data_IF_760894197424
#
_entry.id   IF_760894197424
#
_cell.length_a   1.000
_cell.length_b   1.000
_cell.length_c   1.000
_cell.angle_alpha   90.00
_cell.angle_beta   90.00
_cell.angle_gamma   90.00
#
_symmetry.space_group_name_H-M   'P 1'
#
loop_
_entity.id
_entity.type
_entity.pdbx_description
1 polymer ?
#
# COMPACT_ATOMS: atom_id res chain seq x y z
N UNK A 1 -21.17 17.48 32.00
CA UNK A 1 -21.17 18.36 33.09
C UNK A 1 -22.53 19.40 32.91
N UNK A 2 -23.25 19.98 31.55
CA UNK A 2 -24.17 20.45 31.76
C UNK A 2 -25.61 19.80 32.00
N UNK A 3 -25.70 18.35 32.40
CA UNK A 3 -26.46 17.34 32.90
C UNK A 3 -26.74 17.62 33.98
N UNK A 4 -25.83 17.64 34.80
CA UNK A 4 -25.69 17.66 36.39
C UNK A 4 -26.41 18.98 36.56
N UNK A 5 -25.75 19.92 36.22
CA UNK A 5 -26.70 21.39 36.75
C UNK A 5 -27.74 21.61 35.98
N UNK A 6 -28.56 20.94 35.01
CA UNK A 6 -29.62 21.27 34.61
C UNK A 6 -30.54 20.02 35.83
N UNK A 7 -30.06 19.27 36.34
CA UNK A 7 -30.70 18.17 37.18
C UNK A 7 -31.01 18.90 38.72
N UNK A 8 -29.54 19.84 38.85
CA UNK A 8 -29.71 20.69 40.30
C UNK A 8 -30.92 21.69 39.96
N UNK A 9 -31.01 21.89 38.83
CA UNK A 9 -31.73 23.43 38.27
C UNK A 9 -33.41 22.34 38.69
N UNK A 10 -33.49 21.63 38.14
CA UNK A 10 -34.77 20.60 38.00
C UNK A 10 -35.38 20.10 39.76
N UNK A 11 -34.07 19.77 40.78
CA UNK A 11 -34.70 19.64 42.00
C UNK A 11 -34.74 20.77 42.75
N UNK A 12 -34.11 22.00 42.56
CA UNK A 12 -34.81 23.29 43.08
C UNK A 12 -36.21 24.09 42.49
N UNK A 13 -36.25 23.43 41.56
CA UNK A 13 -38.17 24.08 40.88
C UNK A 13 -38.51 22.85 41.38
N UNK A 14 -38.49 21.64 41.55
CA UNK A 14 -39.25 20.83 42.02
C UNK A 14 -39.40 21.01 44.22
N UNK A 15 -38.57 21.46 44.51
CA UNK A 15 -38.35 21.76 45.80
C UNK A 15 -39.40 23.21 46.61
N UNK A 16 -39.20 24.03 45.44
CA UNK A 16 -39.72 25.54 45.12
C UNK A 16 -41.26 25.02 45.56
N UNK A 17 -41.71 24.04 44.25
CA UNK A 17 -43.06 23.76 44.34
C UNK A 17 -43.59 22.64 45.42
N UNK A 18 -42.77 21.90 46.33
CA UNK A 18 -43.12 21.15 47.08
C UNK A 18 -43.70 21.97 48.15
N UNK A 19 -42.84 22.75 48.84
CA UNK A 19 -42.70 23.56 49.95
C UNK A 19 -44.22 24.12 50.25
N UNK A 20 -44.85 25.06 49.39
CA UNK A 20 -46.07 25.95 49.36
C UNK A 20 -46.92 24.66 49.40
N UNK A 21 -47.00 23.11 48.91
CA UNK A 21 -47.92 22.43 49.25
C UNK A 21 -48.34 21.86 50.51
N UNK A 22 -46.95 21.54 51.02
CA UNK A 22 -46.81 20.69 52.15
C UNK A 22 -47.03 21.71 53.71
N UNK A 23 -46.87 23.36 52.95
CA UNK A 23 -47.45 24.38 54.16
C UNK A 23 -49.17 24.17 54.09
N UNK A 24 -49.50 24.53 53.10
CA UNK A 24 -50.64 24.46 53.00
C UNK A 24 -51.50 23.56 53.87
N UNK A 25 -50.74 22.51 54.02
CA UNK A 25 -51.14 21.05 55.03
C UNK A 25 -51.43 21.36 56.45
N UNK A 26 -50.91 22.52 56.57
CA UNK A 26 -50.42 22.45 58.21
C UNK A 26 -50.67 23.90 58.55
N UNK A 27 -51.99 24.24 59.19
CA UNK A 27 -52.59 25.70 59.66
C UNK A 27 -51.84 25.73 60.42
N UNK A 28 -50.75 26.45 60.89
CA UNK A 28 -50.03 26.82 62.25
C UNK A 28 -49.77 28.19 62.10
N UNK A 29 -50.72 29.67 62.67
CA UNK A 29 -50.51 30.52 62.55
C UNK A 29 -49.71 31.52 62.86
N UNK A 30 -48.71 30.73 63.37
CA UNK A 30 -47.19 31.58 63.65
C UNK A 30 -46.09 31.39 63.19
N UNK A 31 -45.80 30.81 61.76
CA UNK A 31 -44.60 30.18 61.21
C UNK A 31 -44.32 30.92 60.01
N UNK A 32 -43.44 31.59 59.49
CA UNK A 32 -43.09 32.51 58.69
C UNK A 32 -43.28 31.58 57.18
N UNK A 33 -44.16 32.88 56.46
CA UNK A 33 -44.57 32.40 55.14
C UNK A 33 -43.58 31.48 54.22
N UNK A 34 -43.94 30.40 54.36
CA UNK A 34 -43.01 29.39 53.52
C UNK A 34 -43.54 29.59 51.77
N UNK A 35 -44.45 29.88 52.13
CA UNK A 35 -44.95 30.60 50.05
C UNK A 35 -43.75 31.52 49.37
N UNK A 36 -43.44 32.50 50.32
CA UNK A 36 -42.08 33.60 49.66
C UNK A 36 -40.94 32.46 49.49
N UNK A 37 -40.65 31.57 50.89
CA UNK A 37 -38.98 30.65 50.22
C UNK A 37 -39.69 30.21 48.99
N UNK A 38 -40.36 29.35 48.63
CA UNK A 38 -41.02 28.43 47.89
C UNK A 38 -40.56 28.93 46.45
N UNK A 39 -41.27 30.75 46.38
CA UNK A 39 -41.16 31.22 44.98
C UNK A 39 -39.96 31.18 44.81
N UNK A 40 -39.10 31.86 45.71
CA UNK A 40 -37.46 31.89 45.66
C UNK A 40 -36.67 30.81 45.12
N UNK A 41 -37.25 29.72 45.59
CA UNK A 41 -36.22 28.60 45.09
C UNK A 41 -36.61 28.02 43.79
N UNK A 42 -38.10 28.32 43.26
CA UNK A 42 -38.21 27.95 41.79
C UNK A 42 -37.48 29.35 40.98
N UNK A 43 -37.45 30.30 41.00
CA UNK A 43 -36.75 31.56 40.03
C UNK A 43 -35.41 30.70 40.66
N UNK A 44 -34.74 30.92 41.57
CA UNK A 44 -33.48 29.86 41.44
C UNK A 44 -33.33 28.77 40.33
N UNK A 45 -33.97 27.95 40.70
CA UNK A 45 -34.03 27.23 39.92
C UNK A 45 -34.43 26.79 38.48
N UNK A 46 -35.02 28.16 37.76
CA UNK A 46 -35.36 28.24 36.58
C UNK A 46 -34.19 29.18 36.00
N UNK A 47 -33.34 30.24 37.02
CA UNK A 47 -32.08 30.49 36.83
C UNK A 47 -31.22 29.71 36.61
N UNK A 48 -30.96 28.91 37.21
CA UNK A 48 -29.71 27.88 37.24
C UNK A 48 -30.49 26.66 35.40
N UNK A 49 -31.14 26.16 35.23
CA UNK A 49 -31.51 25.85 34.03
C UNK A 49 -31.38 26.48 32.75
N UNK A 50 -31.69 27.87 32.77
CA UNK A 50 -30.97 28.84 32.28
C UNK A 50 -29.59 29.31 31.51
N UNK A 51 -28.92 29.11 32.99
CA UNK A 51 -27.43 29.40 33.04
C UNK A 51 -26.98 28.08 32.27
N UNK A 52 -27.55 26.97 32.60
CA UNK A 52 -27.07 25.50 32.12
C UNK A 52 -27.00 25.34 30.35
N UNK A 53 -28.32 26.14 29.59
CA UNK A 53 -28.95 25.64 28.55
C UNK A 53 -27.78 26.93 28.10
N UNK A 54 -27.00 27.95 28.55
CA UNK A 54 -26.44 29.29 27.63
C UNK A 54 -25.30 28.73 27.12
N UNK A 55 -24.67 27.40 27.35
CA UNK A 55 -23.15 27.38 27.15
C UNK A 55 -23.17 25.83 26.50
N UNK A 56 -21.54 25.57 25.48
CA UNK A 56 -21.41 24.82 24.76
C UNK A 56 -20.19 25.09 24.69
N UNK A 57 -19.68 23.63 25.48
CA UNK A 57 -18.27 22.77 25.08
C UNK A 57 -18.39 22.41 23.96
N UNK A 58 -17.03 22.56 23.03
CA UNK A 58 -16.70 22.20 21.66
C UNK A 58 -15.39 21.70 22.17
N UNK A 59 -15.45 20.49 21.90
CA UNK A 59 -13.76 19.24 22.43
C UNK A 59 -13.25 19.88 21.14
N UNK A 60 -11.47 20.01 21.52
CA UNK A 60 -10.33 19.63 20.84
C UNK A 60 -10.47 18.96 19.51
N UNK A 61 -10.56 19.40 18.45
CA UNK A 61 -10.17 18.50 17.08
C UNK A 61 -11.80 18.71 16.27
N UNK A 62 -12.70 19.56 16.80
CA UNK A 62 -14.11 20.36 16.31
C UNK A 62 -14.25 21.66 16.71
N UNK A 63 -14.92 21.79 15.68
CA UNK A 63 -15.31 23.26 15.13
C UNK A 63 -16.99 23.05 15.35
N UNK A 64 -17.63 24.03 16.07
CA UNK A 64 -19.13 24.49 16.15
C UNK A 64 -20.32 25.35 15.12
N UNK A 65 -20.96 24.45 14.35
CA UNK A 65 -21.52 25.31 13.62
C UNK A 65 -22.70 25.99 14.63
N UNK A 66 -22.95 27.05 14.53
CA UNK A 66 -24.21 28.06 15.16
C UNK A 66 -25.13 27.97 14.53
N UNK A 67 -26.36 28.13 14.86
CA UNK A 67 -27.91 27.88 14.44
C UNK A 67 -28.54 28.73 15.27
N UNK A 68 -29.04 29.86 14.80
CA UNK A 68 -30.14 30.87 15.28
C UNK A 68 -31.88 30.81 14.54
N UNK A 69 -32.64 30.14 15.01
CA UNK A 69 -33.58 30.05 14.68
C UNK A 69 -33.93 28.80 13.34
N UNK A 70 -32.88 28.05 13.07
CA UNK A 70 -32.41 26.93 12.11
C UNK A 70 -31.66 27.95 11.13
N UNK A 71 -31.51 29.46 11.12
CA UNK A 71 -30.56 29.84 9.70
C UNK A 71 -28.89 29.80 10.59
N UNK A 72 -27.99 29.11 9.64
CA UNK A 72 -26.87 28.67 9.78
C UNK A 72 -26.08 30.35 9.88
N UNK A 73 -25.49 30.33 10.62
CA UNK A 73 -24.21 31.43 10.96
C UNK A 73 -23.22 31.25 10.26
N UNK A 74 -22.77 32.11 9.09
CA UNK A 74 -21.50 31.89 8.41
C UNK A 74 -20.23 32.08 9.15
N UNK A 75 -20.11 32.48 10.46
CA UNK A 75 -18.79 31.80 11.09
C UNK A 75 -18.42 30.89 12.08
N UNK A 76 -17.81 30.07 11.55
CA UNK A 76 -17.68 28.92 12.75
C UNK A 76 -17.05 29.02 13.90
N UNK A 77 -17.45 28.39 14.88
CA UNK A 77 -17.82 28.47 16.18
C UNK A 77 -16.03 27.48 17.05
N UNK A 78 -15.54 28.27 17.66
CA UNK A 78 -14.51 27.67 18.07
C UNK A 78 -14.15 26.91 19.18
N UNK A 79 -13.04 25.91 19.04
CA UNK A 79 -13.40 24.37 20.36
C UNK A 79 -13.01 25.62 21.92
N UNK A 80 -13.83 24.79 22.72
CA UNK A 80 -13.71 25.40 23.79
C UNK A 80 -14.96 26.14 24.39
N UNK A 81 -14.76 26.37 25.29
CA UNK A 81 -16.37 27.13 26.15
C UNK A 81 -16.68 28.60 24.95
N UNK A 82 -18.05 28.70 24.99
CA UNK A 82 -18.82 29.56 24.19
C UNK A 82 -20.24 29.70 24.63
N UNK A 83 -20.72 30.79 24.64
CA UNK A 83 -22.06 31.02 25.10
C UNK A 83 -22.51 31.30 23.87
N UNK A 84 -24.03 30.58 24.25
CA UNK A 84 -25.31 30.93 23.15
C UNK A 84 -26.77 31.42 23.66
N UNK A 85 -27.32 31.98 23.31
CA UNK A 85 -28.79 32.22 23.62
C UNK A 85 -29.62 30.73 23.94
N UNK A 86 -29.88 30.49 25.24
CA UNK A 86 -31.32 29.01 25.05
C UNK A 86 -32.13 29.28 24.36
N UNK A 87 -32.81 28.25 23.85
CA UNK A 87 -34.14 28.25 22.88
C UNK A 87 -33.79 28.75 21.69
N UNK A 88 -33.10 29.83 21.15
CA UNK A 88 -32.91 30.87 20.08
C UNK A 88 -31.87 29.92 19.56
N UNK A 89 -30.70 29.59 19.89
CA UNK A 89 -29.33 29.30 19.52
C UNK A 89 -28.90 27.82 19.80
N UNK A 90 -28.94 27.01 18.56
CA UNK A 90 -28.50 25.82 18.92
C UNK A 90 -26.74 25.55 18.33
N UNK A 91 -25.64 24.65 18.50
CA UNK A 91 -24.84 24.56 18.39
C UNK A 91 -24.44 23.30 18.12
N UNK A 92 -23.82 22.94 16.82
CA UNK A 92 -24.00 21.07 16.11
C UNK A 92 -22.40 21.16 15.90
N UNK A 93 -21.62 20.28 15.89
CA UNK A 93 -20.30 19.83 16.17
C UNK A 93 -19.74 18.99 15.06
N UNK A 94 -18.66 20.09 14.28
CA UNK A 94 -18.15 18.71 13.30
C UNK A 94 -16.79 18.48 13.46
N UNK A 95 -16.77 17.10 13.13
CA UNK A 95 -15.13 16.65 13.74
C UNK A 95 -14.48 17.41 12.42
N UNK A 96 -13.32 17.59 12.90
CA UNK A 96 -12.46 18.14 11.99
C UNK A 96 -11.06 17.30 12.18
N UNK A 97 -10.89 16.29 12.76
CA UNK A 97 -10.23 15.75 13.28
C UNK A 97 -9.59 14.51 11.97
N UNK A 98 -8.60 13.86 11.79
CA UNK A 98 -8.69 13.12 10.02
C UNK A 98 -9.19 11.30 10.61
N UNK A 99 -9.87 11.71 9.87
CA UNK A 99 -10.81 10.18 9.61
C UNK A 99 -10.38 9.53 8.57
N UNK A 100 -10.62 8.19 8.93
CA UNK A 100 -10.18 7.37 7.30
C UNK A 100 -11.67 6.71 7.20
N UNK A 101 -11.76 6.15 5.65
CA UNK A 101 -12.86 5.65 4.99
C UNK A 101 -12.20 4.54 4.10
N UNK A 102 -12.62 3.51 4.51
CA UNK A 102 -12.31 2.34 3.62
C UNK A 102 -12.96 1.78 2.82
N UNK A 103 -12.66 1.54 0.71
CA UNK A 103 -13.71 0.79 0.24
C UNK A 103 -13.08 -0.61 -0.46
N UNK A 104 -14.02 -1.55 -0.13
CA UNK A 104 -13.62 -2.78 0.20
C UNK A 104 -13.69 -3.33 -1.45
N UNK A 105 -14.75 -3.05 -1.79
CA UNK A 105 -15.22 -3.24 -3.45
C UNK A 105 -14.18 -3.15 -4.37
N UNK A 106 -13.60 -4.11 -5.39
CA UNK A 106 -12.56 -4.44 -5.96
C UNK A 106 -12.82 -2.93 -7.34
N UNK A 107 -11.88 -2.43 -7.75
CA UNK A 107 -11.97 -1.08 -8.69
C UNK A 107 -11.14 -1.40 -9.84
N UNK A 108 -12.29 -2.29 -10.84
CA UNK A 108 -11.32 -2.39 -12.16
C UNK A 108 -11.09 -1.10 -13.25
N UNK A 109 -9.68 -1.22 -13.53
CA UNK A 109 -9.06 0.03 -14.07
C UNK A 109 -8.23 -0.83 -15.20
N UNK A 110 -7.37 -0.07 -16.63
CA UNK A 110 -6.59 -0.26 -17.28
C UNK A 110 -5.48 0.35 -17.24
N UNK A 111 -4.46 0.52 -17.59
CA UNK A 111 -3.11 0.63 -17.31
C UNK A 111 -2.92 1.34 -18.48
N UNK A 112 -1.96 2.14 -19.42
CA UNK A 112 -1.33 2.62 -20.23
C UNK A 112 -1.25 1.84 -21.10
N UNK A 113 -0.81 0.40 -21.30
CA UNK A 113 -0.88 -0.91 -22.11
C UNK A 113 -2.18 -1.54 -22.13
N UNK A 114 -3.06 -1.00 -21.40
CA UNK A 114 -4.38 -1.41 -21.74
C UNK A 114 -4.19 -2.83 -20.94
N UNK A 115 -3.83 -3.34 -19.56
CA UNK A 115 -3.51 -4.42 -19.33
C UNK A 115 -4.71 -4.15 -18.16
N UNK A 116 -6.05 -4.78 -17.91
CA UNK A 116 -6.76 -4.78 -16.68
C UNK A 116 -6.36 -5.29 -15.16
N UNK A 117 -6.35 -4.13 -14.64
CA UNK A 117 -5.70 -4.41 -13.39
C UNK A 117 -6.95 -3.83 -12.25
N UNK A 118 -6.70 -4.45 -10.89
CA UNK A 118 -7.84 -4.07 -9.75
C UNK A 118 -7.09 -3.75 -8.48
N UNK A 119 -7.64 -2.89 -7.87
CA UNK A 119 -7.70 -2.16 -6.89
C UNK A 119 -8.62 -2.77 -5.69
N UNK A 120 -8.27 -3.12 -4.35
CA UNK A 120 -9.12 -3.26 -3.60
C UNK A 120 -8.43 -2.88 -2.10
N UNK A 121 -9.76 -3.14 -1.16
CA UNK A 121 -9.57 -2.28 0.38
C UNK A 121 -8.59 -0.71 0.07
N UNK A 122 -8.99 0.16 -0.35
CA UNK A 122 -8.78 1.37 -0.69
C UNK A 122 -9.17 2.43 0.36
N UNK A 123 -7.81 2.90 1.47
CA UNK A 123 -8.60 3.72 2.42
C UNK A 123 -8.17 5.18 1.86
N UNK A 124 -8.94 5.86 2.05
CA UNK A 124 -9.12 7.78 2.24
C UNK A 124 -8.52 8.13 3.33
N UNK A 125 -8.06 8.81 4.04
CA UNK A 125 -7.42 9.61 5.37
C UNK A 125 -7.82 10.69 4.68
N UNK A 126 -8.75 11.67 5.29
CA UNK A 126 -9.09 13.11 4.94
C UNK A 126 -9.34 13.57 5.88
N UNK A 127 -9.54 14.96 6.43
CA UNK A 127 -10.25 16.01 7.38
C UNK A 127 -10.79 17.20 6.55
N UNK A 128 -11.96 17.24 7.54
CA UNK A 128 -12.55 18.77 7.37
C UNK A 128 -11.32 19.96 7.86
N UNK A 129 -11.54 21.07 6.72
CA UNK A 129 -11.03 22.13 7.44
C UNK A 129 -11.93 22.94 8.23
N UNK A 130 -11.47 23.00 9.90
CA UNK A 130 -11.87 24.23 10.53
C UNK A 130 -13.04 25.11 10.20
N UNK A 131 -12.37 25.94 9.00
CA UNK A 131 -12.32 27.48 9.25
C UNK A 131 -13.89 27.43 7.65
N UNK A 132 -13.82 25.80 6.89
CA UNK A 132 -15.01 25.86 6.37
C UNK A 132 -16.21 24.61 6.70
N UNK A 133 -16.12 24.16 7.74
CA UNK A 133 -16.95 23.30 8.79
C UNK A 133 -18.81 23.93 8.66
N UNK A 134 -18.89 24.96 8.73
CA UNK A 134 -20.00 25.64 8.30
C UNK A 134 -20.49 25.39 6.78
N UNK A 135 -19.68 25.83 5.99
CA UNK A 135 -20.34 25.47 4.61
C UNK A 135 -20.64 23.99 4.21
N UNK A 136 -19.46 23.22 5.22
CA UNK A 136 -20.32 21.90 4.73
C UNK A 136 -21.46 21.26 5.62
N UNK A 137 -21.71 21.62 6.82
CA UNK A 137 -23.08 21.45 7.49
C UNK A 137 -24.02 22.23 7.06
N UNK A 138 -23.83 23.30 5.89
CA UNK A 138 -24.98 23.70 5.06
C UNK A 138 -25.49 23.20 3.92
N UNK A 139 -24.22 22.50 3.42
CA UNK A 139 -24.32 22.46 2.12
C UNK A 139 -24.17 20.94 1.50
N UNK A 140 -23.56 20.39 2.86
CA UNK A 140 -23.33 18.26 1.95
C UNK A 140 -24.52 18.03 2.95
N UNK A 141 -25.58 17.09 2.52
CA UNK A 141 -26.27 16.02 3.77
C UNK A 141 -25.20 15.20 3.87
N UNK A 142 -25.40 14.18 4.77
CA UNK A 142 -24.93 13.34 5.79
C UNK A 142 -23.34 13.47 5.75
N UNK A 143 -22.78 14.56 5.36
CA UNK A 143 -21.30 14.92 5.75
C UNK A 143 -20.44 14.30 6.19
N UNK A 144 -21.15 13.19 7.17
CA UNK A 144 -20.26 12.22 8.25
C UNK A 144 -19.66 11.41 7.48
N UNK A 145 -20.88 10.91 6.49
CA UNK A 145 -20.77 9.31 5.53
C UNK A 145 -20.64 9.54 4.15
N UNK A 146 -20.83 10.70 3.69
CA UNK A 146 -20.88 11.18 2.36
C UNK A 146 -19.71 12.34 1.26
N UNK A 147 -18.70 12.34 2.48
CA UNK A 147 -17.53 13.33 1.65
C UNK A 147 -17.31 12.84 0.55
N UNK A 148 -16.86 11.81 0.84
CA UNK A 148 -15.96 11.08 0.08
C UNK A 148 -16.61 9.77 -0.32
N UNK A 149 -17.02 9.87 -1.40
CA UNK A 149 -18.31 8.56 -2.02
C UNK A 149 -16.91 7.61 -2.91
N UNK A 150 -17.65 6.02 -2.95
CA UNK A 150 -16.85 5.04 -3.43
C UNK A 150 -16.72 5.33 -4.81
N UNK A 151 -17.39 5.85 -5.57
CA UNK A 151 -17.62 6.26 -7.05
C UNK A 151 -16.41 7.80 -7.60
N UNK A 152 -16.12 8.21 -6.40
CA UNK A 152 -15.49 9.65 -6.51
C UNK A 152 -13.80 8.73 -6.73
N UNK A 153 -13.52 7.89 -5.49
CA UNK A 153 -12.24 7.25 -5.33
C UNK A 153 -12.09 6.41 -6.84
N UNK A 154 -13.22 5.54 -7.07
CA UNK A 154 -13.17 4.93 -8.31
C UNK A 154 -12.53 5.41 -9.44
N UNK A 155 -13.40 6.50 -9.90
CA UNK A 155 -12.97 7.45 -11.12
C UNK A 155 -10.98 7.74 -10.62
N UNK A 156 -10.81 8.36 -9.61
CA UNK A 156 -9.58 9.02 -9.55
C UNK A 156 -8.65 7.14 -9.75
N UNK A 157 -8.98 6.33 -9.18
CA UNK A 157 -7.88 5.39 -9.52
C UNK A 157 -7.97 4.79 -11.05
N UNK A 158 -8.93 5.13 -11.72
CA UNK A 158 -9.18 4.42 -12.78
C UNK A 158 -8.35 5.38 -13.70
N UNK A 159 -8.29 6.83 -13.26
CA UNK A 159 -7.56 7.86 -13.87
C UNK A 159 -6.19 7.91 -13.72
N UNK A 160 -6.70 7.38 -12.98
CA UNK A 160 -4.43 7.29 -12.29
C UNK A 160 -4.08 5.58 -12.90
N UNK A 161 -4.56 5.19 -13.20
CA UNK A 161 -3.99 3.32 -13.14
C UNK A 161 -3.36 3.90 -14.75
N UNK A 162 -4.48 4.80 -16.05
CA UNK A 162 -4.50 5.17 -17.14
C UNK A 162 -2.97 5.63 -17.56
N UNK A 163 -2.50 6.40 -16.77
CA UNK A 163 -1.20 7.03 -16.78
C UNK A 163 0.15 6.32 -16.05
N UNK A 164 -0.12 5.11 -15.63
CA UNK A 164 0.83 4.27 -14.81
C UNK A 164 1.34 2.89 -16.73
N UNK A 165 2.59 2.55 -16.37
CA UNK A 165 2.75 1.28 -16.68
C UNK A 165 2.51 0.21 -16.04
N UNK A 166 2.38 -1.28 -16.92
CA UNK A 166 1.72 -2.39 -16.22
C UNK A 166 2.82 -2.34 -14.28
N UNK A 167 4.33 -1.91 -15.08
CA UNK A 167 4.86 -2.17 -13.66
C UNK A 167 4.52 -1.38 -12.64
N UNK A 168 4.14 -0.11 -13.27
CA UNK A 168 4.23 0.92 -12.22
C UNK A 168 2.83 0.75 -11.54
N UNK A 169 1.74 0.33 -11.89
CA UNK A 169 0.53 0.14 -11.65
C UNK A 169 0.45 -1.14 -10.40
N UNK A 170 1.19 -1.55 -10.32
CA UNK A 170 1.09 -2.37 -8.83
C UNK A 170 2.28 -1.65 -8.02
N UNK A 171 2.92 -0.60 -8.20
CA UNK A 171 3.51 -0.46 -7.38
C UNK A 171 3.09 1.13 -6.45
N UNK A 172 2.57 0.68 -4.99
CA UNK A 172 2.39 1.42 -4.43
C UNK A 172 2.69 3.17 -4.22
N UNK A 173 4.24 2.97 -4.49
CA UNK A 173 4.76 4.52 -4.32
C UNK A 173 4.47 5.38 -5.30
N UNK A 174 4.06 4.82 -6.46
CA UNK A 174 3.82 5.38 -7.85
C UNK A 174 2.32 5.44 -7.61
N UNK A 175 1.25 4.48 -7.62
CA UNK A 175 0.00 4.84 -8.25
C UNK A 175 -0.23 5.82 -7.05
N UNK A 176 -0.63 5.43 -4.97
CA UNK A 176 -1.14 6.28 -4.06
C UNK A 176 -1.09 8.03 -4.52
N UNK A 177 0.17 8.31 -4.87
CA UNK A 177 0.20 9.94 -4.53
C UNK A 177 -0.29 10.40 -5.72
N UNK A 178 -0.70 9.48 -7.33
CA UNK A 178 -1.35 9.63 -7.99
C UNK A 178 -3.16 9.96 -8.10
N UNK A 179 -3.08 8.98 -7.12
CA UNK A 179 -4.76 8.29 -6.74
C UNK A 179 -5.02 9.56 -5.72
N UNK A 180 -4.12 10.41 -4.58
CA UNK A 180 -4.49 11.27 -3.54
C UNK A 180 -4.63 12.95 -4.53
N UNK A 181 -4.09 12.36 -5.75
CA UNK A 181 -4.00 14.03 -5.76
C UNK A 181 -5.33 14.00 -6.99
N UNK A 182 -5.56 13.00 -7.49
CA UNK A 182 -6.94 12.89 -8.33
C UNK A 182 -8.10 13.05 -7.30
N UNK A 183 -7.92 12.36 -5.99
CA UNK A 183 -9.21 12.34 -4.88
C UNK A 183 -9.17 13.65 -4.75
N UNK A 184 -8.26 14.75 -4.46
CA UNK A 184 -7.64 15.93 -4.29
C UNK A 184 -8.81 16.86 -4.97
N UNK A 185 -8.54 16.99 -6.25
CA UNK A 185 -8.64 17.21 -7.23
C UNK A 185 -10.15 17.37 -7.66
N UNK A 186 -10.89 16.16 -7.00
CA UNK A 186 -12.12 16.44 -7.73
C UNK A 186 -13.11 16.69 -6.18
N UNK A 187 -12.89 16.55 -5.27
CA UNK A 187 -13.40 16.91 -3.98
C UNK A 187 -13.55 18.50 -4.23
N UNK A 188 -11.83 19.34 -4.80
CA UNK A 188 -12.06 20.69 -4.91
C UNK A 188 -13.01 21.35 -6.20
N UNK A 189 -13.56 20.12 -7.18
CA UNK A 189 -14.21 20.43 -7.93
C UNK A 189 -16.11 20.31 -7.48
N UNK A 190 -15.69 18.83 -6.64
CA UNK A 190 -17.07 19.08 -6.29
C UNK A 190 -17.36 19.83 -5.17
N UNK A 191 -16.43 20.58 -4.02
CA UNK A 191 -16.71 21.34 -2.73
C UNK A 191 -16.53 22.65 -2.82
N UNK A 192 -15.30 22.62 -3.52
CA UNK A 192 -14.46 24.21 -3.43
C UNK A 192 -13.13 23.59 -3.10
N UNK A 193 -11.86 24.60 -3.35
CA UNK A 193 -10.97 24.62 -2.58
C UNK A 193 -10.63 24.65 -1.13
N UNK A 194 -9.55 23.83 -0.49
CA UNK A 194 -9.26 23.74 0.97
C UNK A 194 -10.60 23.49 1.80
N UNK A 195 -11.72 22.85 1.46
CA UNK A 195 -12.77 22.77 2.39
C UNK A 195 -12.65 20.80 2.80
N UNK A 196 -12.37 20.18 1.95
CA UNK A 196 -12.05 18.74 2.20
C UNK A 196 -10.42 18.37 2.15
N UNK A 197 -9.55 18.21 2.82
CA UNK A 197 -8.28 17.80 2.28
C UNK A 197 -7.67 16.28 2.60
N UNK A 198 -7.25 16.01 1.60
CA UNK A 198 -6.63 14.54 1.84
C UNK A 198 -5.29 14.42 2.05
N UNK A 199 -5.23 13.51 2.93
CA UNK A 199 -4.11 13.66 3.81
C UNK A 199 -2.86 12.02 3.08
N UNK A 200 -3.74 11.48 3.30
CA UNK A 200 -2.76 9.74 2.47
C UNK A 200 -4.37 9.14 1.67
N UNK A 201 -3.45 8.17 0.85
CA UNK A 201 -4.22 7.23 -0.01
C UNK A 201 -3.79 5.87 0.18
N UNK A 202 -4.27 5.05 0.79
CA UNK A 202 -3.23 3.58 0.87
C UNK A 202 -3.81 2.50 -0.04
N UNK A 203 -3.20 1.70 -0.45
CA UNK A 203 -3.86 0.31 -1.31
C UNK A 203 -3.73 -0.35 -1.04
N UNK A 204 -4.18 -1.42 -0.45
CA UNK A 204 -3.72 -2.81 0.25
C UNK A 204 -3.79 -3.83 -0.60
N UNK A 205 -4.52 -4.21 -1.63
CA UNK A 205 -4.47 -4.75 -2.97
C UNK A 205 -4.49 -4.27 -4.39
N UNK A 206 -3.43 -4.59 -5.10
CA UNK A 206 -3.08 -4.37 -6.22
C UNK A 206 -2.78 -5.75 -6.82
N UNK A 207 -3.70 -6.06 -8.04
CA UNK A 207 -3.53 -7.24 -9.05
C UNK A 207 -3.93 -7.10 -10.33
N UNK A 208 -3.25 -7.92 -11.52
CA UNK A 208 -3.69 -7.91 -12.36
C UNK A 208 -4.97 -8.99 -12.78
N UNK A 209 -5.48 -9.42 -13.67
CA UNK A 209 -6.46 -10.36 -14.24
C UNK A 209 -5.76 -11.83 -14.28
N UNK A 210 -6.36 -12.58 -13.27
CA UNK A 210 -5.97 -14.31 -13.67
C UNK A 210 -5.43 -14.71 -14.80
N UNK A 211 -5.95 -14.34 -16.10
CA UNK A 211 -5.66 -14.37 -17.67
C UNK A 211 -4.29 -13.87 -17.72
N UNK A 212 -3.92 -12.75 -17.58
CA UNK A 212 -2.84 -11.98 -17.52
C UNK A 212 -1.71 -12.59 -16.92
N UNK A 213 -1.67 -12.47 -15.64
CA UNK A 213 -0.62 -13.46 -15.00
C UNK A 213 -0.35 -14.61 -15.05
N UNK A 214 -1.24 -15.45 -15.66
CA UNK A 214 -0.76 -16.64 -16.58
C UNK A 214 -0.27 -16.32 -17.73
N UNK A 215 -0.30 -15.32 -18.50
CA UNK A 215 0.27 -15.06 -19.48
C UNK A 215 1.68 -14.73 -19.68
N UNK A 216 1.80 -13.79 -18.25
CA UNK A 216 3.04 -13.66 -18.35
C UNK A 216 3.91 -14.35 -17.28
N UNK A 217 3.73 -15.68 -16.81
CA UNK A 217 4.35 -16.49 -16.16
C UNK A 217 4.52 -17.28 -17.03
N UNK A 218 3.88 -17.75 -17.98
CA UNK A 218 4.28 -18.52 -19.33
C UNK A 218 5.42 -18.21 -20.18
N UNK A 219 5.03 -16.48 -20.13
CA UNK A 219 6.27 -15.76 -20.99
C UNK A 219 8.03 -16.06 -20.00
N UNK A 220 7.74 -15.75 -18.88
CA UNK A 220 8.64 -15.93 -18.12
C UNK A 220 9.55 -17.13 -17.75
N UNK A 221 8.86 -18.14 -17.81
CA UNK A 221 9.06 -19.37 -18.27
C UNK A 221 10.08 -20.13 -19.36
N UNK A 222 9.37 -19.31 -20.58
CA UNK A 222 9.83 -19.53 -22.07
C UNK A 222 11.07 -18.67 -22.18
N UNK A 223 11.19 -17.70 -21.45
CA UNK A 223 12.58 -16.28 -21.39
C UNK A 223 13.54 -17.81 -20.42
N UNK A 224 13.15 -18.23 -19.18
CA UNK A 224 14.28 -18.85 -18.87
C UNK A 224 14.74 -20.07 -19.14
N UNK A 225 13.67 -20.65 -20.10
CA UNK A 225 13.95 -21.91 -20.87
C UNK A 225 14.99 -22.37 -21.70
N UNK A 226 14.91 -20.48 -22.33
CA UNK A 226 15.42 -19.67 -23.29
C UNK A 226 17.38 -19.67 -22.92
N UNK A 227 17.13 -18.83 -21.67
CA UNK A 227 18.45 -18.92 -21.16
C UNK A 227 19.26 -19.90 -20.75
N UNK A 228 18.52 -21.15 -20.23
CA UNK A 228 19.01 -22.11 -19.53
C UNK A 228 19.60 -23.03 -21.14
N UNK A 229 19.24 -23.20 -22.11
CA UNK A 229 19.29 -23.42 -23.76
C UNK A 229 20.60 -23.22 -23.73
N UNK A 230 20.44 -21.45 -23.93
CA UNK A 230 21.25 -21.17 -24.10
C UNK A 230 23.14 -21.02 -23.40
N UNK A 231 22.82 -21.28 -22.51
CA UNK A 231 24.17 -21.57 -21.31
C UNK A 231 24.63 -22.78 -21.29
N UNK A 232 23.36 -23.95 -21.55
CA UNK A 232 23.87 -25.39 -22.40
C UNK A 232 24.92 -25.16 -23.77
N UNK A 233 24.19 -24.64 -24.50
CA UNK A 233 24.66 -24.65 -25.61
C UNK A 233 25.83 -23.72 -26.14
N UNK A 234 26.15 -22.54 -24.69
CA UNK A 234 27.54 -22.42 -24.47
C UNK A 234 28.72 -23.11 -23.90
N UNK A 235 28.00 -23.98 -22.70
CA UNK A 235 28.60 -24.72 -22.17
C UNK A 235 28.90 -26.53 -23.05
N UNK A 236 28.57 -26.53 -24.06
CA UNK A 236 28.88 -27.39 -24.92
C UNK A 236 29.54 -27.05 -26.14
N UNK A 237 29.26 -25.79 -26.18
CA UNK A 237 31.00 -25.18 -27.43
C UNK A 237 31.88 -24.92 -26.65
N UNK A 238 31.97 -24.58 -25.50
CA UNK A 238 33.24 -24.36 -24.31
C UNK A 238 33.75 -25.84 -24.57
N UNK A 239 32.85 -26.81 -23.89
CA UNK A 239 33.71 -28.13 -23.91
C UNK A 239 34.31 -28.76 -25.39
N UNK A 240 33.58 -28.47 -26.20
CA UNK A 240 34.43 -29.25 -27.72
C UNK A 240 35.53 -28.43 -27.75
N UNK A 241 35.58 -26.91 -27.71
CA UNK A 241 36.65 -26.14 -28.15
C UNK A 241 37.96 -26.93 -26.99
N UNK A 242 37.70 -26.92 -26.05
CA UNK A 242 38.66 -27.95 -24.66
C UNK A 242 38.98 -29.04 -24.99
N UNK A 243 38.38 -29.69 -25.17
CA UNK A 243 38.40 -31.53 -26.12
C UNK A 243 39.55 -31.20 -27.46
N UNK A 244 39.13 -30.42 -28.11
CA UNK A 244 39.65 -29.97 -29.53
C UNK A 244 41.22 -29.49 -28.78
N UNK A 245 41.48 -28.33 -27.74
CA UNK A 245 42.46 -28.45 -27.70
C UNK A 245 43.66 -29.24 -26.71
N UNK A 246 42.97 -30.19 -26.07
CA UNK A 246 43.21 -31.62 -25.46
C UNK A 246 43.92 -32.27 -26.42
N UNK A 247 43.06 -32.79 -27.31
CA UNK A 247 43.92 -33.15 -28.76
C UNK A 247 44.83 -32.90 -29.42
N UNK A 248 44.87 -31.62 -29.68
CA UNK A 248 46.39 -31.11 -30.33
C UNK A 248 47.22 -30.65 -29.83
N UNK A 249 47.05 -30.54 -28.00
CA UNK A 249 48.25 -30.56 -27.00
C UNK A 249 48.83 -32.24 -26.90
N UNK A 250 47.85 -33.08 -27.14
CA UNK A 250 48.23 -34.53 -26.72
C UNK A 250 49.27 -34.76 -28.22
N UNK A 251 48.81 -34.57 -29.40
CA UNK A 251 49.17 -35.00 -31.05
C UNK A 251 50.57 -33.86 -30.33
N UNK A 252 50.54 -32.88 -30.30
CA UNK A 252 51.94 -32.11 -30.29
C UNK A 252 52.81 -32.78 -29.17
N UNK A 253 52.63 -33.16 -27.80
CA UNK A 253 53.55 -33.56 -27.26
C UNK A 253 53.94 -35.29 -27.69
N UNK A 254 53.11 -35.71 -28.50
CA UNK A 254 53.51 -37.25 -29.07
C UNK A 254 54.04 -36.90 -30.21
N UNK A 255 54.33 -35.45 -31.04
CA UNK A 255 55.23 -35.63 -32.05
C UNK A 255 56.62 -35.20 -31.73
N UNK A 256 56.32 -34.35 -30.25
CA UNK A 256 57.87 -34.40 -30.01
C UNK A 256 58.50 -35.02 -29.03
N UNK A 257 57.66 -36.08 -29.01
CA UNK A 257 58.31 -37.19 -27.87
C UNK A 257 58.80 -38.24 -29.12
N UNK A 258 58.24 -38.27 -30.38
CA UNK A 258 58.99 -39.22 -31.34
C UNK A 258 59.62 -38.39 -32.26
N UNK A 259 59.92 -37.24 -32.04
CA UNK A 259 61.23 -36.50 -32.50
C UNK A 259 61.91 -36.61 -31.66
N UNK A 260 62.25 -36.71 -30.30
CA UNK A 260 63.07 -36.92 -29.19
C UNK A 260 63.57 -38.19 -29.61
N UNK A 261 62.58 -39.38 -29.87
CA UNK A 261 63.12 -40.82 -29.76
C UNK A 261 63.60 -41.03 -31.13
N UNK A 262 63.78 -40.14 -32.40
CA UNK A 262 64.25 -39.88 -34.42
C UNK A 262 65.81 -39.52 -33.51
N UNK A 263 65.89 -38.93 -32.98
CA UNK A 263 67.32 -38.09 -32.74
C UNK A 263 67.87 -38.91 -31.49
N UNK A 264 67.23 -39.43 -30.96
CA UNK A 264 68.02 -40.76 -29.95
C UNK A 264 68.23 -41.81 -30.52
N UNK A 265 67.63 -42.33 -31.19
CA UNK A 265 67.80 -43.91 -32.22
C UNK A 265 68.91 -43.58 -33.25
N UNK A 266 70.74 -43.35 -32.89
CA UNK A 266 71.69 -43.80 -33.41
C UNK A 266 71.69 -45.70 -33.63
N UNK A 267 72.39 -45.57 -34.71
CA UNK A 267 72.95 -47.52 -35.29
C UNK A 267 72.94 -47.88 -34.09
N UNK A 268 73.75 -47.54 -33.32
CA UNK A 268 74.03 -48.57 -31.81
C UNK A 268 72.78 -48.72 -31.16
N UNK A 269 72.22 -47.79 -30.94
CA UNK A 269 71.16 -48.16 -29.92
C UNK A 269 70.08 -49.18 -30.69
N UNK A 270 69.76 -49.01 -31.84
CA UNK A 270 68.86 -49.83 -33.32
C UNK A 270 69.47 -51.06 -32.65
N UNK A 271 70.87 -51.61 -33.16
CA UNK A 271 71.59 -52.59 -33.35
C UNK A 271 71.29 -53.44 -31.69
N UNK A 272 71.83 -52.67 -30.94
CA UNK A 272 71.25 -53.21 -29.33
C UNK A 272 69.53 -53.40 -29.34
N UNK A 273 68.54 -53.08 -29.76
CA UNK A 273 67.75 -52.83 -29.05
C UNK A 273 67.04 -54.50 -30.17
N UNK A 274 67.41 -53.87 -31.20
CA UNK A 274 67.36 -55.89 -32.26
C UNK A 274 68.42 -57.13 -31.51
N UNK A 275 69.39 -56.78 -30.36
CA UNK A 275 69.73 -58.27 -30.27
C UNK A 275 69.70 -58.15 -29.12
N UNK A 276 68.72 -57.37 -28.38
CA UNK A 276 67.95 -57.97 -27.17
C UNK A 276 66.85 -58.18 -27.12
N UNK A 277 66.41 -58.26 -28.13
CA UNK A 277 65.01 -58.64 -28.65
C UNK A 277 65.02 -59.98 -29.76
N UNK A 278 65.69 -60.06 -29.67
CA UNK A 278 66.59 -61.75 -30.45
C UNK A 278 65.56 -62.50 -30.15
N UNK A 279 65.13 -63.55 -30.68
CA UNK A 279 65.11 -64.77 -30.23
C UNK A 279 65.80 -66.22 -30.27
N UNK A 280 67.46 -65.18 -31.23
CA UNK A 280 67.78 -67.00 -31.56
C UNK A 280 67.60 -67.74 -33.04
N UNK A 281 66.30 -67.09 -33.89
CA UNK A 281 66.17 -67.29 -34.67
C UNK A 281 66.47 -66.24 -36.19
N UNK A 282 67.30 -66.85 -37.07
CA UNK A 282 67.41 -65.96 -38.69
C UNK A 282 66.28 -65.52 -38.78
N UNK A 283 65.68 -64.34 -39.24
CA UNK A 283 64.57 -63.96 -40.06
C UNK A 283 65.18 -64.28 -41.18
N UNK A 284 63.71 -64.63 -41.91
CA UNK A 284 63.52 -65.10 -43.62
C UNK A 284 63.58 -64.16 -44.15
N UNK A 285 64.62 -63.47 -44.05
CA UNK A 285 64.60 -62.00 -44.94
C UNK A 285 65.20 -62.29 -46.51
N UNK A 286 64.73 -62.04 -47.40
CA UNK A 286 64.54 -61.93 -48.67
C UNK A 286 65.33 -60.51 -49.10
N UNK A 287 66.71 -60.67 -49.07
CA UNK A 287 67.23 -59.15 -49.55
C UNK A 287 67.47 -59.67 -50.88
N UNK A 288 66.39 -57.84 -51.33
CA UNK A 288 66.94 -57.47 -53.22
C UNK A 288 68.47 -57.48 -53.09
N UNK A 289 68.33 -57.27 -54.35
CA UNK A 289 69.87 -56.53 -54.84
C UNK A 289 70.11 -55.01 -54.74
N UNK A 290 69.06 -54.24 -54.61
CA UNK A 290 68.95 -52.84 -54.04
C UNK A 290 69.45 -52.35 -52.42
N UNK A 291 69.50 -53.20 -51.60
CA UNK A 291 69.70 -53.07 -50.12
C UNK A 291 68.49 -52.58 -49.24
N UNK A 292 67.07 -52.92 -50.43
CA UNK A 292 65.96 -52.62 -49.63
C UNK A 292 65.56 -53.80 -48.80
N UNK A 293 65.08 -53.58 -47.83
CA UNK A 293 64.32 -54.78 -46.73
C UNK A 293 63.38 -54.90 -47.38
N UNK A 294 62.40 -56.01 -47.48
CA UNK A 294 60.71 -56.18 -47.44
C UNK A 294 60.45 -57.32 -46.76
N UNK A 295 59.42 -56.96 -45.58
CA UNK A 295 59.74 -57.96 -44.56
C UNK A 295 58.27 -58.04 -45.50
N UNK A 296 58.35 -59.41 -45.41
CA UNK A 296 56.91 -60.41 -45.56
C UNK A 296 55.87 -60.45 -44.10
N UNK A 297 55.06 -60.15 -44.49
CA UNK A 297 53.86 -59.85 -43.56
C UNK A 297 53.40 -61.68 -43.77
N UNK A 298 53.59 -62.32 -43.55
CA UNK A 298 53.09 -63.64 -43.45
C UNK A 298 51.70 -63.93 -42.56
N UNK A 299 50.47 -64.16 -43.02
CA UNK A 299 49.32 -64.15 -43.27
C UNK A 299 48.83 -64.95 -41.92
#
# INVERSE_FOLDING_TARGET
MNFVILLTGVLFIAAGFGIPITARASEDENKPDKSKLGRVLTIIGMLIVIMSSSFAIIPTGYTGVRTTFGQISSKTVQNGFNWKVPFVQGISKVNNKQQDITFEDKVWAETTERTSIFYKNVTVTYQINPEKSTWIYANVSDYKDNLVSSSLVASAIKSSSKTLSDTNATNRSKIEPLVMQNVQSSLDEKYGKDIVVVNKVVISDADFEDSYNKAIAEKQQAQLDSEKQSIVNQKNVDKAKADAEAKLTAADAESKANKKLERSLTDRVLKNAYIDKWNGQMPDVITSKDGSIMMDVGK
#
